data_IF_203267756414
#
_entry.id   IF_203267756414
#
_cell.length_a   1.000
_cell.length_b   1.000
_cell.length_c   1.000
_cell.angle_alpha   90.00
_cell.angle_beta   90.00
_cell.angle_gamma   90.00
#
_symmetry.space_group_name_H-M   'P 1'
#
loop_
_entity.id
_entity.type
_entity.pdbx_description
1 polymer ?
#
# COMPACT_ATOMS: atom_id res chain seq x y z
N UNK A 1 -0.11 -8.56 -14.84
CA UNK A 1 1.40 -8.01 -14.46
C UNK A 1 2.38 -8.51 -14.18
N UNK A 2 2.42 -9.41 -13.05
CA UNK A 2 3.44 -10.42 -12.43
C UNK A 2 4.05 -10.96 -13.67
N UNK A 3 3.55 -12.01 -14.51
CA UNK A 3 3.79 -12.62 -14.81
C UNK A 3 4.41 -11.93 -16.27
N UNK A 4 4.49 -10.91 -16.94
CA UNK A 4 4.80 -10.38 -17.76
C UNK A 4 6.13 -9.40 -17.53
N UNK A 5 5.72 -8.45 -16.86
CA UNK A 5 6.97 -8.05 -16.29
C UNK A 5 8.04 -8.49 -15.18
N UNK A 6 9.08 -9.40 -15.82
CA UNK A 6 9.44 -10.65 -14.80
C UNK A 6 10.86 -9.65 -14.39
N UNK A 7 11.19 -8.44 -14.98
CA UNK A 7 12.60 -7.61 -14.33
C UNK A 7 12.09 -6.79 -13.59
N UNK A 8 10.70 -6.21 -13.45
CA UNK A 8 10.71 -5.54 -12.05
C UNK A 8 10.34 -5.63 -10.85
N UNK A 9 11.35 -5.56 -9.94
CA UNK A 9 10.93 -6.60 -8.99
C UNK A 9 9.42 -5.69 -8.00
N UNK A 10 9.17 -5.45 -7.95
CA UNK A 10 7.77 -4.52 -6.99
C UNK A 10 6.85 -4.10 -8.18
N UNK A 11 5.94 -4.54 -7.31
CA UNK A 11 4.74 -4.44 -7.94
C UNK A 11 3.72 -3.14 -7.04
N UNK A 12 3.68 -1.83 -7.63
CA UNK A 12 2.59 -0.89 -6.84
C UNK A 12 0.83 -0.82 -6.61
N UNK A 13 0.41 -1.32 -5.72
CA UNK A 13 -1.29 -0.73 -5.65
C UNK A 13 -1.11 0.20 -4.53
N UNK A 14 -1.63 1.59 -5.19
CA UNK A 14 -2.00 2.67 -4.44
C UNK A 14 -3.23 2.66 -4.25
N UNK A 15 -3.56 2.87 -3.16
CA UNK A 15 -4.96 2.66 -2.18
C UNK A 15 -5.48 4.01 -2.27
N UNK A 16 -4.74 5.33 -2.03
CA UNK A 16 -5.68 6.38 -2.59
C UNK A 16 -6.30 6.43 -3.50
N UNK A 17 -6.25 6.01 -4.77
CA UNK A 17 -6.86 6.29 -5.83
C UNK A 17 -7.76 4.62 -5.87
N UNK A 18 -7.40 3.38 -5.75
CA UNK A 18 -8.19 2.06 -5.98
C UNK A 18 -9.12 1.65 -4.78
N UNK A 19 -8.69 2.04 -3.70
CA UNK A 19 -9.32 1.80 -2.33
C UNK A 19 -8.66 0.84 -1.85
N UNK A 20 -8.67 0.96 -0.42
CA UNK A 20 -7.81 -0.29 0.53
C UNK A 20 -8.09 -1.67 0.47
N UNK A 21 -9.20 -1.76 -0.24
CA UNK A 21 -9.36 -3.09 -0.38
C UNK A 21 -9.33 -3.88 -1.47
N UNK A 22 -9.11 -3.27 -2.63
CA UNK A 22 -8.73 -3.46 -3.85
C UNK A 22 -7.41 -3.65 -3.67
N UNK A 23 -6.56 -2.61 -2.78
CA UNK A 23 -5.06 -2.48 -3.13
C UNK A 23 -4.64 -4.10 -1.81
N UNK A 24 -5.62 -4.71 -1.03
CA UNK A 24 -5.03 -5.69 -0.49
C UNK A 24 -5.22 -7.15 -1.33
N UNK A 25 -6.53 -6.93 -2.45
CA UNK A 25 -6.53 -7.82 -3.05
C UNK A 25 -5.34 -8.19 -4.04
N UNK A 26 -5.14 -6.82 -4.58
CA UNK A 26 -3.51 -7.09 -5.75
C UNK A 26 -2.90 -7.98 -5.01
N UNK A 27 -2.51 -7.70 -4.36
CA UNK A 27 -1.39 -8.34 -3.09
C UNK A 27 -1.30 -10.23 -3.32
N UNK A 28 -2.73 -10.65 -3.60
CA UNK A 28 -2.98 -11.78 -3.81
C UNK A 28 -2.64 -12.21 -5.64
N UNK A 29 -2.77 -11.22 -6.50
CA UNK A 29 -2.24 -11.52 -7.69
C UNK A 29 -0.85 -10.94 -8.28
N UNK A 30 0.11 -10.64 -7.17
CA UNK A 30 1.54 -10.34 -7.30
C UNK A 30 2.02 -8.87 -7.23
N UNK A 31 1.34 -8.41 -6.44
CA UNK A 31 1.43 -6.92 -5.89
C UNK A 31 2.28 -7.23 -4.22
N UNK A 32 3.36 -6.38 -3.77
CA UNK A 32 3.85 -6.31 -2.90
C UNK A 32 4.29 -5.35 -2.24
N UNK A 33 3.94 -4.13 -2.81
CA UNK A 33 4.35 -2.60 -2.77
C UNK A 33 2.35 -2.01 -1.83
N UNK A 34 2.15 -1.67 -1.18
CA UNK A 34 1.07 -0.98 -0.87
C UNK A 34 1.64 0.62 -0.77
N UNK A 35 1.12 1.34 -1.22
CA UNK A 35 1.50 2.71 -1.08
C UNK A 35 -0.29 3.93 -1.14
N UNK A 36 0.57 5.00 -0.76
CA UNK A 36 -0.43 6.06 -0.24
C UNK A 36 -0.60 6.81 1.09
N UNK A 37 -0.85 7.54 1.44
CA UNK A 37 -0.45 8.56 2.49
C UNK A 37 -1.17 7.98 4.10
N UNK A 38 -0.68 8.05 5.03
CA UNK A 38 -0.75 7.03 6.47
C UNK A 38 -1.12 8.32 7.21
N UNK A 39 -2.23 8.37 7.90
CA UNK A 39 -2.91 9.17 8.66
C UNK A 39 -3.37 10.92 8.01
N UNK A 40 -2.77 11.23 7.44
CA UNK A 40 -3.96 12.52 6.67
C UNK A 40 -3.38 12.32 4.81
N UNK A 41 -4.34 12.31 4.39
CA UNK A 41 -4.05 12.41 3.09
C UNK A 41 -3.98 13.54 2.34
N UNK A 42 -2.65 13.85 2.25
CA UNK A 42 -2.08 15.04 1.94
C UNK A 42 -2.11 15.34 1.00
N UNK A 43 -1.71 14.06 -0.54
CA UNK A 43 -1.68 14.62 -1.66
C UNK A 43 -2.68 14.45 -2.40
N UNK A 44 -3.63 13.50 -2.94
CA UNK A 44 -5.08 13.69 -3.58
C UNK A 44 -5.58 14.86 -2.94
N UNK A 45 -5.26 15.16 -1.75
CA UNK A 45 -6.39 16.87 -1.23
C UNK A 45 -6.03 18.01 -2.04
N UNK A 46 -4.30 17.75 -1.82
CA UNK A 46 -3.85 18.96 -2.32
C UNK A 46 -4.15 19.20 -4.04
N UNK A 47 -4.18 18.15 -4.88
CA UNK A 47 -4.92 17.91 -6.00
C UNK A 47 -6.46 18.08 -5.81
N UNK A 48 -7.48 18.49 -5.30
CA UNK A 48 -8.49 18.49 -4.85
C UNK A 48 -9.55 17.79 -4.87
N UNK A 49 -9.14 16.59 -4.19
CA UNK A 49 -9.84 15.32 -3.83
C UNK A 49 -10.78 15.80 -3.21
N UNK A 50 -12.02 15.59 -2.93
CA UNK A 50 -13.17 15.33 -1.75
C UNK A 50 -12.56 14.35 -0.06
N UNK A 51 -12.23 13.66 -0.62
CA UNK A 51 -11.42 12.89 1.14
C UNK A 51 -10.53 13.13 1.18
N UNK A 52 -10.44 13.82 2.73
CA UNK A 52 -8.69 13.86 3.17
C UNK A 52 -8.30 13.39 4.36
N UNK A 53 -9.13 12.00 4.66
CA UNK A 53 -8.70 11.19 5.74
C UNK A 53 -7.87 10.00 5.33
N UNK A 54 -6.68 9.93 6.04
CA UNK A 54 -5.53 8.82 5.70
C UNK A 54 -6.48 7.77 6.75
N UNK A 55 -5.54 6.33 6.48
CA UNK A 55 -5.72 5.42 7.61
C UNK A 55 -4.35 5.02 8.52
N UNK A 56 -4.99 5.02 9.79
CA UNK A 56 -4.50 5.26 10.93
C UNK A 56 -3.22 3.84 10.34
N UNK A 57 -2.19 3.92 11.11
CA UNK A 57 -1.13 2.97 10.67
C UNK A 57 -1.35 1.59 11.76
N UNK A 58 -1.50 1.37 12.70
CA UNK A 58 -2.35 0.34 13.58
C UNK A 58 -3.09 -0.48 12.72
N UNK A 59 -4.46 0.22 12.08
CA UNK A 59 -5.53 0.20 11.20
C UNK A 59 -5.05 -0.71 9.89
N UNK A 60 -4.06 -0.15 9.24
CA UNK A 60 -3.38 -0.29 7.79
C UNK A 60 -2.88 -1.30 7.83
N UNK A 61 -1.60 -1.33 9.16
CA UNK A 61 -1.08 -3.13 9.58
C UNK A 61 -2.02 -4.56 9.94
N UNK A 62 -2.83 -3.93 10.26
CA UNK A 62 -3.68 -4.79 10.96
C UNK A 62 -4.76 -5.48 9.71
N UNK A 63 -4.70 -5.00 8.94
CA UNK A 63 -5.68 -5.33 7.31
C UNK A 63 -4.77 -6.10 6.70
N UNK A 64 -3.18 -5.95 6.71
CA UNK A 64 -2.59 -6.40 5.93
C UNK A 64 -2.07 -7.78 6.34
N UNK A 65 -2.17 -8.03 8.06
CA UNK A 65 -2.03 -9.24 8.50
C UNK A 65 -3.28 -10.21 8.57
N UNK A 66 -5.11 -9.56 8.94
CA UNK A 66 -6.21 -10.30 8.54
C UNK A 66 -5.65 -10.69 7.08
N UNK A 67 -5.16 -9.94 5.94
CA UNK A 67 -5.26 -10.58 4.83
C UNK A 67 -4.01 -11.69 4.52
N UNK A 68 -3.29 -12.44 5.70
CA UNK A 68 -2.29 -13.38 5.76
C UNK A 68 -1.05 -12.52 5.22
N UNK A 69 -0.91 -11.51 4.99
CA UNK A 69 0.26 -10.89 4.57
C UNK A 69 1.48 -10.45 5.55
N UNK A 70 2.54 -10.00 5.65
CA UNK A 70 3.77 -9.60 6.48
C UNK A 70 3.79 -8.08 6.09
N UNK A 71 2.98 -7.21 7.21
CA UNK A 71 3.16 -5.62 6.71
C UNK A 71 4.86 -5.36 7.35
N UNK A 72 5.76 -4.93 6.37
CA UNK A 72 7.07 -4.56 6.63
C UNK A 72 6.99 -2.78 6.08
N UNK A 73 7.49 -2.23 6.77
CA UNK A 73 7.94 -0.53 6.63
C UNK A 73 9.39 -0.56 5.78
N UNK A 74 9.54 -0.03 4.78
CA UNK A 74 10.37 -0.04 4.21
C UNK A 74 11.15 1.34 3.83
N UNK A 75 12.33 1.98 2.95
CA UNK A 75 12.80 2.59 2.75
C UNK A 75 12.85 3.11 1.33
N UNK A 76 13.26 3.85 0.35
CA UNK A 76 13.11 4.24 -0.66
C UNK A 76 13.40 3.47 -1.58
N UNK A 77 14.76 2.20 -1.29
CA UNK A 77 15.56 1.02 -1.94
C UNK A 77 14.86 -0.30 -1.35
N UNK A 78 13.40 0.04 -1.04
CA UNK A 78 12.90 -1.28 -0.29
C UNK A 78 13.94 -1.99 0.65
N UNK A 79 14.43 -1.76 1.09
CA UNK A 79 15.40 -2.07 2.25
C UNK A 79 14.28 -2.47 3.55
N UNK A 80 14.49 -3.62 4.31
CA UNK A 80 13.65 -3.58 5.75
C UNK A 80 14.21 -2.79 6.36
N UNK A 81 13.01 -1.90 7.09
CA UNK A 81 13.28 -1.43 8.14
C UNK A 81 12.58 -1.37 9.39
N UNK A 82 11.21 -2.14 9.60
CA UNK A 82 10.46 -2.71 10.54
C UNK A 82 9.36 -3.49 10.04
N UNK A 83 9.24 -4.58 10.80
CA UNK A 83 8.06 -6.11 10.47
C UNK A 83 7.35 -5.23 11.98
N UNK A 84 5.91 -5.36 11.80
CA UNK A 84 4.71 -5.55 12.66
C UNK A 84 4.34 -6.76 12.85
#
# INVERSE_FOLDING_TARGET
ARIFLDNIPHIKAYWATSTINLALLAQEFGCDDLDGTIQKESIQSAAGAARANGMALDEFVGLIKESGFEPVERDSLYNELHSY
#
